data_IF_037598932469
#
_entry.id   IF_037598932469
#
_cell.length_a   1.000
_cell.length_b   1.000
_cell.length_c   1.000
_cell.angle_alpha   90.00
_cell.angle_beta   90.00
_cell.angle_gamma   90.00
#
_symmetry.space_group_name_H-M   'P 1'
#
loop_
_entity.id
_entity.type
_entity.pdbx_description
1 polymer ?
#
# COMPACT_ATOMS: atom_id res chain seq x y z
N UNK A 1 13.23 41.82 7.76
CA UNK A 1 12.71 42.10 8.36
C UNK A 1 11.04 41.94 7.08
N UNK A 2 10.10 41.13 7.06
CA UNK A 2 8.86 41.28 6.92
C UNK A 2 8.15 40.09 7.35
N UNK A 3 7.76 39.69 8.85
CA UNK A 3 6.91 38.73 8.58
C UNK A 3 5.84 38.66 8.08
N UNK A 4 4.98 37.69 7.16
CA UNK A 4 3.81 37.55 6.69
C UNK A 4 3.32 36.76 7.68
N UNK A 5 2.19 37.71 8.21
CA UNK A 5 1.24 37.56 9.10
C UNK A 5 0.52 36.14 8.27
N UNK A 6 0.00 35.22 8.92
CA UNK A 6 -0.75 33.80 8.28
C UNK A 6 -2.17 34.33 8.78
N UNK A 7 -2.64 34.59 7.56
CA UNK A 7 -4.00 34.84 8.01
C UNK A 7 -4.53 33.45 8.05
N UNK A 8 -4.99 33.26 9.64
CA UNK A 8 -5.43 32.04 10.62
C UNK A 8 -6.91 31.88 10.15
N UNK A 9 -7.63 32.76 9.98
CA UNK A 9 -9.09 32.94 10.01
C UNK A 9 -10.30 31.99 8.66
N UNK A 10 -9.68 32.08 7.83
CA UNK A 10 -10.55 31.51 6.40
C UNK A 10 -10.95 30.17 6.21
N UNK A 11 -10.18 29.33 7.14
CA UNK A 11 -9.94 27.71 6.47
C UNK A 11 -9.93 26.46 7.32
N UNK A 12 -10.66 27.03 8.61
CA UNK A 12 -11.54 26.06 9.40
C UNK A 12 -12.63 25.00 8.87
N UNK A 13 -12.95 23.85 9.00
CA UNK A 13 -13.90 23.34 8.35
C UNK A 13 -13.30 22.20 6.98
N UNK A 14 -14.68 21.51 6.48
CA UNK A 14 -13.91 20.28 5.39
C UNK A 14 -15.36 20.45 4.03
N UNK A 15 -14.62 21.39 3.11
CA UNK A 15 -14.73 21.26 1.80
C UNK A 15 -16.00 20.55 1.23
N UNK A 16 -17.52 20.82 0.73
CA UNK A 16 -18.01 19.56 0.45
C UNK A 16 -17.84 19.22 -1.41
N UNK A 17 -17.44 18.39 -1.50
CA UNK A 17 -17.34 17.93 -3.40
C UNK A 17 -18.51 17.75 -3.84
N UNK A 18 -19.38 16.74 -3.66
CA UNK A 18 -20.52 16.24 -3.94
C UNK A 18 -21.79 16.71 -2.67
N UNK A 19 -22.78 15.89 -3.23
CA UNK A 19 -23.89 16.03 -2.20
C UNK A 19 -25.27 14.65 -2.87
N UNK A 20 -25.48 13.81 -2.28
CA UNK A 20 -26.16 12.43 -2.57
C UNK A 20 -27.64 12.93 -3.00
N UNK A 21 -28.04 13.37 -3.99
CA UNK A 21 -29.21 13.65 -4.50
C UNK A 21 -30.58 13.28 -3.64
N UNK A 22 -31.22 14.10 -2.95
CA UNK A 22 -32.65 13.42 -2.06
C UNK A 22 -31.87 12.69 -0.95
N UNK A 23 -31.11 13.11 -0.42
CA UNK A 23 -30.17 12.91 0.98
C UNK A 23 -30.95 13.94 1.93
N UNK A 24 -30.35 13.47 3.69
CA UNK A 24 -30.73 14.62 4.27
C UNK A 24 -29.85 15.60 4.43
N UNK A 25 -28.86 15.94 3.51
CA UNK A 25 -27.73 16.92 3.57
C UNK A 25 -28.62 17.78 2.39
N UNK A 26 -29.14 17.20 0.72
CA UNK A 26 -29.47 17.87 -0.03
C UNK A 26 -30.94 18.48 0.30
N UNK A 27 -31.66 18.10 1.02
CA UNK A 27 -33.47 18.68 1.54
C UNK A 27 -32.49 19.68 2.41
N UNK A 28 -31.13 19.63 3.34
CA UNK A 28 -30.81 20.53 3.90
C UNK A 28 -30.71 22.03 3.42
N UNK A 29 -30.32 21.64 2.00
CA UNK A 29 -29.71 22.61 0.90
C UNK A 29 -28.33 23.01 1.05
N UNK A 30 -27.16 21.92 1.62
CA UNK A 30 -26.26 21.66 1.80
C UNK A 30 -25.69 21.16 -0.43
N UNK A 31 -24.69 21.97 -0.64
CA UNK A 31 -24.50 21.66 -2.28
C UNK A 31 -23.00 21.91 -1.96
N UNK A 32 -22.68 21.20 -3.26
CA UNK A 32 -21.06 21.11 -3.75
C UNK A 32 -20.54 23.13 -3.56
N UNK A 33 -19.46 22.60 -3.20
CA UNK A 33 -18.79 24.36 -2.73
C UNK A 33 -19.24 24.42 -1.26
N UNK A 34 -20.31 24.51 -0.22
CA UNK A 34 -20.13 24.70 0.75
C UNK A 34 -18.96 24.03 1.84
N UNK A 35 -18.76 24.62 2.92
CA UNK A 35 -18.20 24.34 3.85
C UNK A 35 -18.58 23.74 5.23
N UNK A 36 -18.67 22.56 5.75
CA UNK A 36 -19.08 21.64 7.18
C UNK A 36 -17.86 22.67 8.14
N UNK A 37 -18.31 23.44 9.08
CA UNK A 37 -17.76 23.97 10.06
C UNK A 37 -17.53 23.50 11.32
N UNK A 38 -18.59 22.48 11.86
CA UNK A 38 -19.05 21.77 12.80
C UNK A 38 -20.38 20.69 13.32
N UNK A 39 -20.01 19.86 13.60
CA UNK A 39 -21.02 18.46 14.09
C UNK A 39 -21.30 18.76 15.40
N UNK A 40 -22.90 19.23 15.84
CA UNK A 40 -23.06 19.21 17.27
C UNK A 40 -22.13 20.14 18.05
N UNK A 41 -21.68 21.50 17.18
CA UNK A 41 -20.74 22.33 18.18
C UNK A 41 -19.20 21.82 18.53
N UNK A 42 -18.84 20.54 17.86
CA UNK A 42 -17.67 19.85 17.43
C UNK A 42 -16.73 20.47 15.96
N UNK A 43 -15.89 21.10 16.17
CA UNK A 43 -15.53 21.48 15.15
C UNK A 43 -15.15 20.77 13.92
N UNK A 44 -15.23 20.70 12.47
CA UNK A 44 -14.81 19.51 11.41
C UNK A 44 -13.61 20.14 11.15
N UNK A 45 -12.42 19.04 11.12
CA UNK A 45 -11.06 19.53 10.45
C UNK A 45 -11.04 18.90 9.29
N UNK A 46 -11.36 17.76 9.19
CA UNK A 46 -11.42 16.71 7.99
C UNK A 46 -12.24 15.68 7.78
N UNK A 47 -12.17 14.56 7.15
CA UNK A 47 -13.30 13.78 6.47
C UNK A 47 -13.74 12.66 7.87
N UNK A 48 -12.48 12.51 8.58
CA UNK A 48 -12.31 11.49 9.96
C UNK A 48 -13.59 12.21 10.90
N UNK A 49 -13.08 13.46 11.30
CA UNK A 49 -14.36 14.48 11.96
C UNK A 49 -15.82 14.00 11.52
N UNK A 50 -15.87 14.80 9.99
CA UNK A 50 -16.86 14.79 9.42
C UNK A 50 -17.95 13.23 9.45
N UNK A 51 -17.12 11.86 8.99
CA UNK A 51 -17.87 10.48 9.73
C UNK A 51 -18.31 10.15 11.27
N UNK A 52 -17.18 10.53 12.14
CA UNK A 52 -17.22 10.18 13.67
C UNK A 52 -18.39 10.72 13.85
N UNK A 53 -18.49 11.87 13.59
CA UNK A 53 -19.30 12.96 14.15
C UNK A 53 -20.56 12.69 13.71
N UNK A 54 -21.14 12.49 12.44
CA UNK A 54 -22.29 12.36 12.25
C UNK A 54 -22.62 10.83 12.24
N UNK A 55 -22.30 10.01 12.47
CA UNK A 55 -22.31 8.28 12.75
C UNK A 55 -23.47 8.64 13.58
N UNK A 56 -23.65 9.40 14.66
CA UNK A 56 -24.95 9.12 15.47
C UNK A 56 -26.25 9.75 14.48
N UNK A 57 -27.37 8.87 14.89
CA UNK A 57 -28.60 9.34 14.74
C UNK A 57 -29.03 10.69 14.68
N UNK A 58 -28.68 11.40 15.44
CA UNK A 58 -29.04 13.06 15.97
C UNK A 58 -27.98 13.65 15.94
N UNK A 59 -28.07 14.83 15.32
CA UNK A 59 -26.87 15.67 15.07
C UNK A 59 -26.93 17.59 14.75
N UNK A 60 -26.78 18.08 15.01
CA UNK A 60 -27.15 19.30 14.55
C UNK A 60 -25.62 19.40 13.94
N UNK A 61 -25.75 20.23 12.35
CA UNK A 61 -24.95 20.69 11.37
C UNK A 61 -24.54 22.26 11.69
N UNK A 62 -23.37 22.24 11.69
CA UNK A 62 -23.25 24.29 11.10
C UNK A 62 -22.15 24.13 9.41
N UNK A 63 -22.55 24.80 8.82
CA UNK A 63 -22.14 25.11 7.18
C UNK A 63 -21.96 26.49 7.39
N UNK A 64 -20.77 27.03 6.28
CA UNK A 64 -20.70 28.06 5.67
C UNK A 64 -20.92 27.33 4.39
N UNK A 65 -21.85 28.43 3.64
CA UNK A 65 -22.86 28.31 2.28
C UNK A 65 -21.75 29.33 1.45
N UNK A 66 -21.87 28.85 -0.27
CA UNK A 66 -21.24 29.31 -1.05
C UNK A 66 -21.10 30.86 -1.22
N UNK A 67 -21.71 31.90 -0.70
CA UNK A 67 -22.29 33.12 -0.26
C UNK A 67 -21.46 34.12 0.59
N UNK A 68 -20.86 32.72 1.45
CA UNK A 68 -20.17 32.65 2.52
C UNK A 68 -21.03 33.27 4.05
N UNK A 69 -22.50 32.99 3.99
CA UNK A 69 -23.16 32.68 5.13
C UNK A 69 -23.76 31.70 5.76
N UNK A 70 -23.54 31.39 7.31
CA UNK A 70 -23.49 30.59 8.06
C UNK A 70 -24.77 30.35 8.37
N UNK A 71 -24.79 28.79 8.23
CA UNK A 71 -26.29 27.96 8.38
C UNK A 71 -25.96 26.93 9.63
N UNK A 72 -27.13 26.76 9.65
CA UNK A 72 -27.42 25.68 10.92
C UNK A 72 -28.28 25.10 10.81
N UNK A 73 -28.70 23.68 11.12
CA UNK A 73 -29.44 22.95 10.84
C UNK A 73 -29.32 21.27 11.48
N UNK A 74 -30.31 20.84 12.27
CA UNK A 74 -30.67 19.70 13.01
C UNK A 74 -30.96 18.44 11.80
N UNK A 75 -30.37 17.73 11.84
CA UNK A 75 -30.22 16.35 11.43
C UNK A 75 -31.06 14.85 12.31
N UNK A 76 -32.29 14.08 11.84
CA UNK A 76 -32.33 13.20 12.18
C UNK A 76 -32.66 11.84 11.18
N UNK A 77 -31.36 10.88 11.47
CA UNK A 77 -31.21 10.03 10.14
C UNK A 77 -32.07 8.90 10.69
N UNK A 78 -32.69 7.74 9.86
CA UNK A 78 -33.38 6.88 9.97
C UNK A 78 -32.42 5.75 9.56
N UNK A 79 -30.81 5.06 9.68
CA UNK A 79 -30.19 4.39 9.02
C UNK A 79 -29.87 4.55 7.71
N UNK A 80 -29.93 6.06 7.49
CA UNK A 80 -29.25 6.50 6.36
C UNK A 80 -27.99 7.23 6.40
N UNK A 81 -27.20 7.77 5.61
CA UNK A 81 -26.23 8.77 5.68
C UNK A 81 -26.21 10.11 5.48
N UNK A 82 -25.40 11.30 5.86
CA UNK A 82 -26.29 12.46 5.58
C UNK A 82 -26.10 12.48 4.39
N UNK A 83 -25.48 11.83 3.78
CA UNK A 83 -25.30 12.24 2.00
C UNK A 83 -23.98 12.84 1.49
N UNK A 84 -23.27 13.62 2.09
CA UNK A 84 -22.21 14.43 2.27
C UNK A 84 -20.84 13.73 1.92
N UNK A 85 -20.17 14.50 0.31
CA UNK A 85 -18.82 13.68 0.02
C UNK A 85 -18.07 15.24 -0.06
N UNK A 86 -17.11 14.66 1.14
CA UNK A 86 -16.01 15.88 1.44
C UNK A 86 -14.80 15.80 0.17
N UNK A 87 -14.39 17.12 0.19
CA UNK A 87 -13.18 16.55 -0.72
C UNK A 87 -12.39 15.63 -0.35
N UNK A 88 -11.40 15.43 -1.05
CA UNK A 88 -10.35 14.43 -1.20
C UNK A 88 -9.44 15.00 0.09
N UNK A 89 -8.82 13.73 1.01
CA UNK A 89 -7.82 14.23 1.82
C UNK A 89 -6.16 15.11 1.18
N UNK A 90 -6.34 16.39 2.07
CA UNK A 90 -4.79 16.86 1.84
C UNK A 90 -3.90 16.00 2.53
N UNK A 91 -3.12 15.23 1.49
CA UNK A 91 -1.71 14.49 2.46
C UNK A 91 -1.27 15.31 2.94
N UNK A 92 -0.78 14.89 4.28
CA UNK A 92 0.36 15.71 5.41
C UNK A 92 1.74 15.29 4.88
N UNK A 93 2.19 16.13 4.48
CA UNK A 93 3.67 15.73 3.38
C UNK A 93 5.08 14.84 5.12
N UNK A 94 5.32 14.37 4.23
CA UNK A 94 6.71 13.82 5.40
C UNK A 94 7.89 14.28 5.01
N UNK A 95 8.45 14.34 6.60
CA UNK A 95 9.45 15.69 6.50
C UNK A 95 10.94 14.88 6.76
N UNK A 96 11.08 13.66 6.38
CA UNK A 96 12.18 12.94 6.79
C UNK A 96 13.17 12.77 5.48
N UNK A 97 13.68 12.76 5.33
CA UNK A 97 15.32 12.45 4.61
C UNK A 97 15.58 10.93 4.34
N UNK A 98 14.62 10.01 4.55
CA UNK A 98 15.59 8.25 4.60
C UNK A 98 16.32 8.41 4.10
N UNK A 99 17.34 7.90 3.98
CA UNK A 99 18.73 6.96 3.22
C UNK A 99 18.10 6.03 2.79
N UNK A 100 16.67 5.49 2.98
CA UNK A 100 16.17 4.70 2.29
C UNK A 100 14.95 4.36 1.24
N UNK A 101 14.78 5.92 1.23
CA UNK A 101 13.44 6.64 1.08
C UNK A 101 12.90 6.18 -0.88
N UNK A 102 12.47 5.60 -0.91
CA UNK A 102 12.08 5.33 -2.72
C UNK A 102 11.55 6.53 -3.64
N UNK A 103 10.91 7.53 -2.25
CA UNK A 103 10.17 8.31 -3.25
C UNK A 103 11.28 9.42 -4.18
N UNK A 104 12.64 9.41 -2.98
CA UNK A 104 13.89 9.97 -3.32
C UNK A 104 14.73 9.60 -4.36
N UNK A 105 14.12 8.49 -4.69
CA UNK A 105 15.19 7.29 -5.91
C UNK A 105 14.15 7.42 -6.84
N UNK A 106 13.26 7.67 -6.92
CA UNK A 106 12.06 8.26 -8.58
C UNK A 106 12.82 8.44 -9.73
N UNK A 107 12.88 8.36 -10.87
CA UNK A 107 13.21 9.11 -11.44
C UNK A 107 12.80 10.56 -12.21
N UNK A 108 13.53 11.39 -12.61
CA UNK A 108 12.46 12.74 -13.20
C UNK A 108 11.32 12.27 -14.03
N UNK A 109 10.68 13.51 -13.80
CA UNK A 109 9.57 13.41 -15.46
C UNK A 109 8.21 12.09 -14.77
N UNK A 110 8.20 11.62 -13.56
CA UNK A 110 6.76 11.31 -13.78
C UNK A 110 6.25 11.43 -12.99
N UNK A 111 4.64 11.13 -13.34
CA UNK A 111 3.49 12.04 -12.91
C UNK A 111 3.64 12.34 -11.36
N UNK A 112 3.27 13.34 -11.06
CA UNK A 112 3.26 14.18 -9.58
C UNK A 112 3.00 13.51 -8.81
N UNK A 113 1.80 13.14 -8.56
CA UNK A 113 1.44 11.76 -7.71
C UNK A 113 2.21 11.10 -6.78
N UNK A 114 3.16 10.15 -7.77
CA UNK A 114 4.17 9.25 -7.02
C UNK A 114 5.59 10.28 -6.39
N UNK A 115 5.88 11.39 -6.50
CA UNK A 115 6.44 11.75 -5.65
C UNK A 115 5.94 12.65 -4.00
N UNK A 116 4.40 12.37 -4.07
CA UNK A 116 4.10 12.04 -2.81
C UNK A 116 4.44 11.78 -1.82
N UNK A 117 5.54 11.93 -0.78
CA UNK A 117 5.97 11.13 0.47
C UNK A 117 4.74 11.73 1.85
N UNK A 118 4.14 10.62 2.08
CA UNK A 118 2.79 10.96 2.94
C UNK A 118 3.47 10.66 4.63
N UNK A 119 3.16 11.36 5.58
CA UNK A 119 2.83 10.93 6.91
C UNK A 119 1.85 11.10 7.31
N UNK A 120 0.80 10.41 7.12
CA UNK A 120 -0.90 10.55 7.42
C UNK A 120 -1.40 9.78 7.84
N UNK A 121 -1.75 9.81 9.41
CA UNK A 121 -1.87 9.22 9.97
C UNK A 121 -3.65 8.63 9.58
N UNK A 122 -4.54 9.29 9.14
CA UNK A 122 -5.78 9.10 8.37
C UNK A 122 -5.70 8.04 7.61
N UNK A 123 -4.19 8.37 6.54
CA UNK A 123 -4.19 6.95 5.41
C UNK A 123 -3.75 5.86 5.85
N UNK A 124 -3.31 5.97 7.19
CA UNK A 124 -2.68 4.36 7.70
C UNK A 124 -3.64 3.90 8.35
N UNK A 125 -4.64 4.40 8.69
CA UNK A 125 -6.37 3.63 9.27
C UNK A 125 -6.48 3.24 8.22
N UNK A 126 -7.00 4.28 7.39
CA UNK A 126 -8.05 4.24 5.87
C UNK A 126 -7.52 3.13 5.26
N UNK A 127 -6.13 3.25 4.75
CA UNK A 127 -5.55 2.44 3.63
C UNK A 127 -4.51 1.44 4.35
N UNK A 128 -4.02 1.27 5.36
CA UNK A 128 -3.07 0.73 5.50
C UNK A 128 -1.23 0.88 5.12
N UNK A 129 -1.53 2.23 5.47
CA UNK A 129 -0.12 3.45 4.64
C UNK A 129 0.90 3.67 5.67
N UNK A 130 2.31 3.39 5.55
CA UNK A 130 3.09 2.87 7.04
C UNK A 130 2.90 4.63 6.83
N UNK A 131 3.40 5.18 8.73
CA UNK A 131 3.86 6.47 8.69
C UNK A 131 5.19 6.05 9.64
N UNK A 132 5.65 6.78 9.85
CA UNK A 132 6.94 6.92 10.86
C UNK A 132 6.68 7.28 12.24
N UNK A 133 5.32 7.76 12.52
CA UNK A 133 5.38 9.07 13.89
C UNK A 133 6.64 9.97 14.14
N UNK A 134 6.93 10.38 13.54
CA UNK A 134 8.65 11.20 13.58
C UNK A 134 7.96 12.10 14.02
N UNK A 135 7.49 12.67 13.56
CA UNK A 135 6.29 14.19 13.93
C UNK A 135 4.98 14.17 14.55
N UNK A 136 4.70 13.31 14.71
CA UNK A 136 3.46 13.14 15.38
C UNK A 136 2.75 14.10 16.70
N UNK A 137 2.00 15.22 16.45
CA UNK A 137 1.82 16.12 17.28
C UNK A 137 1.05 15.63 18.45
N UNK A 138 0.94 16.56 19.70
CA UNK A 138 -0.03 16.15 20.88
C UNK A 138 -1.31 16.00 20.42
N UNK A 139 -2.30 17.06 19.09
CA UNK A 139 -3.61 17.12 18.79
C UNK A 139 -3.79 15.53 17.90
N UNK A 140 -2.63 15.34 17.24
CA UNK A 140 -2.61 14.49 16.39
C UNK A 140 -2.88 13.03 17.18
N UNK A 141 -2.09 12.77 18.26
CA UNK A 141 -2.11 11.56 19.25
C UNK A 141 -3.56 11.76 20.12
N UNK A 142 -3.93 12.90 20.03
CA UNK A 142 -5.09 12.75 21.39
C UNK A 142 -6.55 12.49 19.89
N UNK A 143 -6.84 12.72 18.99
CA UNK A 143 -7.34 12.80 17.92
C UNK A 143 -7.38 10.85 17.15
N UNK A 144 -6.47 10.26 17.39
CA UNK A 144 -6.18 8.45 17.21
C UNK A 144 -6.81 8.14 18.58
N UNK A 145 -6.39 8.18 19.69
CA UNK A 145 -7.17 8.16 20.86
C UNK A 145 -8.45 8.16 20.90
N UNK A 146 -8.97 9.33 20.74
CA UNK A 146 -10.37 9.87 20.78
C UNK A 146 -11.51 9.09 19.94
N UNK A 147 -10.85 8.63 18.68
CA UNK A 147 -11.87 7.94 17.77
C UNK A 147 -11.80 6.74 17.61
N UNK A 148 -9.98 6.15 18.63
CA UNK A 148 -10.12 4.96 18.22
C UNK A 148 -9.44 3.95 16.91
N UNK A 149 -8.82 5.27 16.22
CA UNK A 149 -8.31 4.70 15.10
C UNK A 149 -6.93 3.70 15.13
N UNK A 150 -7.53 2.41 14.62
CA UNK A 150 -6.66 1.14 15.21
C UNK A 150 -7.27 0.30 13.78
N UNK A 151 -6.31 -0.73 12.93
CA UNK A 151 -5.23 -0.36 13.61
C UNK A 151 -4.16 0.63 12.81
N UNK A 152 -3.26 0.68 13.13
CA UNK A 152 -2.00 2.04 12.54
C UNK A 152 -1.06 1.01 11.85
N UNK A 153 -0.56 1.54 10.98
CA UNK A 153 1.15 0.78 10.30
C UNK A 153 2.06 1.46 10.39
N UNK A 154 3.09 1.17 11.14
CA UNK A 154 4.27 1.79 11.59
C UNK A 154 5.30 1.91 10.81
N UNK A 155 6.44 2.23 10.33
CA UNK A 155 7.41 2.30 9.90
C UNK A 155 8.62 2.76 11.23
N UNK A 156 9.61 1.41 11.71
CA UNK A 156 10.35 1.35 12.89
C UNK A 156 10.90 1.29 12.40
N UNK A 157 11.77 0.53 11.82
CA UNK A 157 12.92 0.28 10.83
C UNK A 157 14.24 0.01 12.31
N UNK A 158 14.27 0.32 13.55
CA UNK A 158 15.46 0.16 14.75
C UNK A 158 14.61 0.92 16.10
N UNK A 159 14.68 0.17 16.90
CA UNK A 159 14.28 0.67 18.13
C UNK A 159 15.24 1.67 18.89
N UNK A 160 17.28 1.49 18.17
CA UNK A 160 17.30 2.66 18.31
C UNK A 160 17.33 3.68 17.85
N UNK A 161 17.59 5.14 19.47
CA UNK A 161 17.28 6.23 18.99
C UNK A 161 17.71 7.20 17.97
N UNK A 162 19.55 6.95 18.34
CA UNK A 162 20.09 7.61 17.48
C UNK A 162 20.51 6.90 15.77
N UNK A 163 20.55 5.29 15.33
CA UNK A 163 20.57 4.76 14.38
C UNK A 163 19.23 5.25 13.80
N UNK A 164 17.80 5.41 14.47
CA UNK A 164 17.34 6.03 14.20
C UNK A 164 16.60 7.06 13.43
N UNK A 165 17.65 8.09 14.22
CA UNK A 165 17.49 9.37 13.54
C UNK A 165 18.42 9.64 12.12
N UNK A 166 19.60 8.65 12.32
CA UNK A 166 20.69 8.65 11.04
C UNK A 166 19.68 7.74 9.77
N UNK A 167 18.86 7.17 10.43
CA UNK A 167 18.46 6.31 9.10
C UNK A 167 17.02 7.32 8.29
N UNK A 168 16.24 7.51 9.23
CA UNK A 168 15.39 8.98 8.85
C UNK A 168 16.10 9.89 8.40
N UNK A 169 17.22 10.49 8.39
CA UNK A 169 17.70 11.31 8.06
C UNK A 169 16.89 12.90 8.96
N UNK A 170 16.46 12.58 9.75
CA UNK A 170 15.95 14.17 10.49
C UNK A 170 16.06 13.72 11.95
N UNK A 171 17.17 14.81 12.70
CA UNK A 171 17.46 15.23 14.06
C UNK A 171 16.39 15.14 15.02
N UNK A 172 15.17 15.78 14.67
CA UNK A 172 13.80 16.16 15.55
C UNK A 172 12.79 14.38 15.63
N UNK A 173 13.33 13.63 15.95
CA UNK A 173 12.26 12.50 15.59
C UNK A 173 12.08 12.06 16.94
N UNK A 174 10.67 11.89 17.01
CA UNK A 174 10.29 11.27 18.34
C UNK A 174 10.64 9.76 18.94
N UNK A 175 10.76 9.72 19.66
CA UNK A 175 11.30 8.54 20.14
C UNK A 175 9.62 7.38 19.87
N UNK A 176 10.04 6.80 18.79
CA UNK A 176 9.06 5.56 18.09
C UNK A 176 8.39 4.69 19.44
N UNK A 177 9.50 4.63 20.39
CA UNK A 177 8.77 3.02 21.62
C UNK A 177 7.97 3.65 22.11
N UNK A 178 8.28 5.36 23.01
CA UNK A 178 7.43 5.99 23.51
C UNK A 178 6.08 6.09 22.94
N UNK A 179 6.26 6.54 21.42
CA UNK A 179 5.13 6.94 20.88
C UNK A 179 4.12 6.03 20.64
N UNK A 180 4.24 4.57 20.45
CA UNK A 180 3.75 3.30 20.26
C UNK A 180 3.48 2.88 21.63
N UNK A 181 4.43 2.73 23.00
CA UNK A 181 3.83 2.32 24.01
C UNK A 181 2.15 3.62 24.58
N UNK A 182 2.68 4.66 24.13
CA UNK A 182 1.32 5.71 24.88
C UNK A 182 0.25 4.82 24.06
N UNK A 183 0.35 4.93 22.71
CA UNK A 183 -0.99 4.62 22.06
C UNK A 183 -1.45 2.98 22.14
N UNK A 184 -0.59 2.29 22.24
CA UNK A 184 -1.09 0.92 22.60
C UNK A 184 -2.14 0.84 23.89
N UNK A 185 -1.34 1.46 24.72
CA UNK A 185 -1.88 1.75 26.65
C UNK A 185 -3.48 2.15 26.20
N UNK A 186 -3.68 3.34 25.01
CA UNK A 186 -4.88 3.68 24.88
C UNK A 186 -5.41 2.43 24.08
N UNK A 187 -5.58 1.64 23.89
CA UNK A 187 -6.15 0.63 22.99
C UNK A 187 -6.02 0.40 21.50
N UNK A 188 -5.04 0.93 21.00
CA UNK A 188 -4.87 1.25 19.57
C UNK A 188 -3.61 0.17 19.13
N UNK A 189 -4.03 -0.39 18.01
CA UNK A 189 -3.09 -2.02 18.03
C UNK A 189 -2.27 -1.14 16.63
N UNK A 190 -1.37 -1.69 16.70
CA UNK A 190 0.03 -1.45 15.76
C UNK A 190 0.46 -2.86 14.72
N UNK A 191 0.17 -2.59 13.84
CA UNK A 191 1.68 -3.61 12.63
C UNK A 191 2.74 -2.78 12.37
N UNK A 192 4.00 -3.18 12.38
CA UNK A 192 5.71 -2.49 11.93
C UNK A 192 5.99 -2.83 11.04
N UNK A 193 6.87 -2.35 10.64
CA UNK A 193 7.40 -2.32 9.06
C UNK A 193 9.07 -2.40 9.70
N UNK A 194 9.93 -3.12 9.65
CA UNK A 194 11.19 -2.93 9.81
C UNK A 194 11.72 -2.71 8.02
N UNK A 195 12.41 -1.75 7.18
CA UNK A 195 12.90 -1.92 6.00
C UNK A 195 14.69 -2.04 6.49
N UNK A 196 15.36 -3.23 6.28
CA UNK A 196 16.71 -3.69 6.37
C UNK A 196 17.86 -3.24 5.62
N UNK A 197 18.32 -2.33 5.67
CA UNK A 197 19.57 -1.49 5.13
C UNK A 197 20.50 -2.71 5.67
N UNK A 198 21.16 -3.65 4.73
CA UNK A 198 22.60 -4.20 5.22
C UNK A 198 23.91 -3.42 5.48
N UNK A 199 24.61 -3.67 6.27
CA UNK A 199 25.43 -3.06 7.25
C UNK A 199 25.08 -2.19 8.73
N UNK A 200 23.86 -1.84 8.61
CA UNK A 200 22.84 -0.74 9.58
C UNK A 200 22.23 -1.26 10.64
N UNK A 201 20.88 -1.95 10.08
CA UNK A 201 20.22 -2.07 10.57
C UNK A 201 20.02 -3.80 10.73
N UNK A 202 20.54 -4.29 10.02
CA UNK A 202 20.21 -6.41 9.89
C UNK A 202 21.26 -6.91 11.27
N UNK A 203 21.29 -8.13 10.96
CA UNK A 203 21.70 -8.93 12.13
C UNK A 203 21.66 -8.57 13.78
N UNK A 204 22.66 -8.27 14.40
CA UNK A 204 22.30 -7.92 15.77
C UNK A 204 21.59 -7.06 16.02
N UNK A 205 21.52 -6.12 15.34
CA UNK A 205 20.71 -5.16 15.72
C UNK A 205 19.31 -5.38 15.10
N UNK A 206 19.23 -6.21 14.13
CA UNK A 206 17.51 -6.37 13.70
C UNK A 206 17.31 -7.35 14.90
N UNK A 207 18.22 -7.99 15.63
CA UNK A 207 17.60 -9.30 16.73
C UNK A 207 17.51 -8.47 17.77
N UNK A 208 17.87 -7.25 18.06
CA UNK A 208 17.30 -6.33 19.25
C UNK A 208 16.49 -5.35 18.98
N UNK A 209 16.26 -5.08 17.47
CA UNK A 209 14.86 -4.44 17.50
C UNK A 209 14.08 -5.00 17.89
N UNK A 210 13.88 -6.59 16.85
CA UNK A 210 12.85 -7.54 17.25
C UNK A 210 12.42 -7.63 18.67
N UNK A 211 13.55 -7.87 19.51
CA UNK A 211 13.38 -8.67 20.82
C UNK A 211 12.56 -7.13 21.49
N UNK A 212 13.14 -5.97 21.72
CA UNK A 212 12.72 -4.69 22.22
C UNK A 212 10.93 -4.89 21.82
N UNK A 213 10.58 -4.64 20.07
CA UNK A 213 9.08 -4.73 19.79
C UNK A 213 8.19 -5.49 20.39
N UNK A 214 9.31 -7.06 20.84
CA UNK A 214 8.04 -8.00 21.16
C UNK A 214 7.52 -7.86 22.70
N UNK A 215 8.09 -7.09 23.14
CA UNK A 215 8.06 -6.19 24.70
C UNK A 215 6.37 -5.48 24.77
N UNK A 216 5.90 -5.07 22.90
CA UNK A 216 4.92 -4.21 23.14
C UNK A 216 3.25 -5.25 22.98
N UNK A 217 3.93 -6.41 22.23
CA UNK A 217 2.39 -7.67 22.42
C UNK A 217 1.82 -7.55 23.55
N UNK A 218 0.58 -7.62 23.62
CA UNK A 218 -0.29 -7.78 22.12
C UNK A 218 -0.55 -6.68 21.34
N UNK A 219 -0.49 -5.44 21.83
CA UNK A 219 -0.97 -4.31 21.06
C UNK A 219 -0.10 -3.56 19.43
N UNK A 220 1.32 -4.00 19.66
CA UNK A 220 1.71 -4.72 18.32
C UNK A 220 1.54 -6.11 17.98
N UNK A 221 0.76 -6.24 17.10
CA UNK A 221 0.54 -7.36 16.49
C UNK A 221 1.67 -8.29 15.29
N UNK A 222 2.08 -7.65 14.66
CA UNK A 222 2.79 -7.93 13.76
C UNK A 222 3.96 -7.02 13.05
N UNK A 223 5.35 -7.37 12.93
CA UNK A 223 6.29 -6.45 12.34
C UNK A 223 6.65 -7.22 11.12
N UNK A 224 6.29 -6.28 9.96
CA UNK A 224 7.27 -7.65 8.78
C UNK A 224 8.68 -6.65 8.96
N UNK A 225 9.58 -7.48 8.02
CA UNK A 225 10.75 -7.15 7.67
C UNK A 225 10.82 -7.72 6.56
N UNK A 226 11.19 -6.21 5.59
CA UNK A 226 11.47 -6.00 4.34
C UNK A 226 13.06 -5.93 3.58
N UNK A 227 13.64 -6.00 2.31
CA UNK A 227 14.90 -5.88 2.03
C UNK A 227 14.66 -4.38 1.77
N UNK A 228 15.62 -3.44 1.70
CA UNK A 228 15.59 -2.12 1.22
C UNK A 228 15.71 -2.65 -0.55
N UNK A 229 15.04 -1.92 -1.12
CA UNK A 229 14.18 -1.32 -2.42
C UNK A 229 15.64 -0.56 -3.44
N UNK A 230 16.48 -0.65 -3.85
CA UNK A 230 17.17 0.58 -4.43
C UNK A 230 16.90 0.43 -5.82
N UNK A 231 16.79 2.01 -6.45
CA UNK A 231 16.93 2.53 -7.90
C UNK A 231 18.06 2.72 -8.65
N UNK A 232 18.36 2.67 -9.83
CA UNK A 232 19.61 3.22 -10.03
C UNK A 232 19.45 4.71 -10.43
N UNK A 233 18.65 5.61 -9.90
CA UNK A 233 18.46 6.67 -9.44
C UNK A 233 18.94 7.60 -7.77
N UNK A 234 20.00 6.85 -7.57
CA UNK A 234 20.52 7.41 -6.07
C UNK A 234 21.53 8.38 -6.32
N UNK A 235 22.32 8.97 -7.14
CA UNK A 235 23.35 10.05 -7.16
C UNK A 235 23.14 11.25 -6.37
N UNK A 236 23.84 11.21 -5.81
CA UNK A 236 23.68 12.27 -4.91
C UNK A 236 23.30 11.28 -3.32
N UNK A 237 22.15 10.52 -3.28
CA UNK A 237 22.03 10.12 -1.92
C UNK A 237 22.60 9.14 -1.39
N UNK A 238 22.83 9.10 0.07
CA UNK A 238 23.74 8.12 1.19
C UNK A 238 23.93 6.71 0.85
N UNK A 239 24.94 6.16 0.07
CA UNK A 239 25.40 4.84 -0.34
C UNK A 239 24.78 3.42 0.67
N UNK A 240 23.93 3.38 -0.36
CA UNK A 240 23.42 1.58 0.71
C UNK A 240 23.79 1.06 -0.46
N UNK A 241 23.45 -0.98 -0.33
CA UNK A 241 23.68 -1.91 -1.45
C UNK A 241 22.67 -2.58 -0.98
N UNK A 242 22.15 -3.33 -2.10
CA UNK A 242 20.74 -4.56 -1.60
C UNK A 242 21.34 -5.54 -0.73
N UNK A 243 20.48 -6.00 -0.55
CA UNK A 243 20.42 -7.57 0.35
C UNK A 243 21.17 -8.82 -0.95
N UNK A 244 22.01 -9.35 0.25
CA UNK A 244 22.59 -10.38 -0.84
C UNK A 244 22.28 -11.86 -0.68
N UNK A 245 22.42 -12.70 -1.28
CA UNK A 245 21.65 -13.78 -1.19
C UNK A 245 22.11 -14.38 0.39
N UNK A 246 23.21 -14.27 0.37
CA UNK A 246 23.66 -14.89 1.97
C UNK A 246 23.32 -14.15 2.76
N UNK A 247 23.06 -12.80 2.76
CA UNK A 247 22.13 -12.19 4.03
C UNK A 247 20.51 -12.43 4.03
N UNK A 248 20.32 -12.62 3.16
CA UNK A 248 18.62 -13.36 2.99
C UNK A 248 18.52 -14.25 3.67
N UNK A 249 19.24 -15.10 3.45
CA UNK A 249 19.36 -16.42 4.03
C UNK A 249 19.08 -16.41 5.33
N UNK A 250 20.31 -15.34 6.31
CA UNK A 250 20.58 -15.63 7.36
C UNK A 250 19.36 -14.61 8.05
N UNK A 251 18.74 -13.50 7.92
CA UNK A 251 17.68 -13.12 7.64
C UNK A 251 16.65 -14.01 8.05
N UNK A 252 16.56 -14.91 6.73
CA UNK A 252 15.45 -15.67 7.26
C UNK A 252 15.41 -16.55 8.72
N UNK A 253 17.06 -16.84 8.51
CA UNK A 253 17.38 -18.07 10.13
C UNK A 253 17.12 -17.60 11.24
N UNK A 254 17.51 -16.17 11.24
CA UNK A 254 17.46 -14.84 12.30
C UNK A 254 15.58 -15.15 13.05
N UNK A 255 14.91 -14.54 11.93
CA UNK A 255 13.27 -14.36 12.03
C UNK A 255 13.27 -15.68 12.02
N UNK A 256 13.45 -17.22 11.67
CA UNK A 256 12.61 -18.42 12.27
C UNK A 256 13.72 -18.67 13.68
N UNK A 257 14.59 -18.58 14.09
CA UNK A 257 14.91 -18.26 16.04
C UNK A 257 13.92 -17.68 16.34
N UNK A 258 14.06 -16.48 16.26
CA UNK A 258 13.19 -15.30 17.02
C UNK A 258 11.76 -16.14 17.22
N UNK A 259 11.00 -16.33 15.75
CA UNK A 259 9.59 -16.73 16.16
C UNK A 259 9.38 -17.74 16.66
N UNK A 260 10.55 -18.73 17.05
CA UNK A 260 10.62 -19.71 17.87
C UNK A 260 10.30 -19.42 19.56
N UNK A 261 11.61 -18.34 20.00
CA UNK A 261 12.08 -17.36 20.96
C UNK A 261 10.03 -16.53 21.46
N UNK A 262 9.87 -16.14 20.75
CA UNK A 262 8.43 -14.86 20.53
C UNK A 262 7.27 -15.77 20.32
N UNK A 263 6.69 -17.38 20.08
CA UNK A 263 5.93 -18.22 19.96
C UNK A 263 4.78 -17.01 19.09
N UNK A 264 3.87 -17.36 18.73
CA UNK A 264 2.16 -16.92 18.40
C UNK A 264 1.53 -16.07 19.08
N UNK A 265 1.09 -15.28 18.95
CA UNK A 265 -0.31 -14.50 19.69
C UNK A 265 -1.70 -15.30 19.90
N UNK A 266 -2.27 -14.67 20.84
CA UNK A 266 -3.10 -15.08 21.24
C UNK A 266 -4.37 -15.75 19.96
N UNK A 267 -4.22 -15.21 19.10
CA UNK A 267 -5.00 -15.02 17.79
C UNK A 267 -4.24 -16.05 17.06
N UNK A 268 -3.18 -16.44 17.31
CA UNK A 268 -2.68 -17.00 16.45
C UNK A 268 -1.60 -16.84 14.75
N UNK A 269 -1.44 -15.66 15.47
CA UNK A 269 -0.85 -14.81 14.36
C UNK A 269 0.81 -14.96 14.66
N UNK A 270 1.92 -14.69 13.73
CA UNK A 270 3.20 -14.72 13.37
C UNK A 270 3.61 -13.11 14.27
N UNK A 271 4.86 -12.99 15.31
CA UNK A 271 5.34 -11.83 15.40
C UNK A 271 5.83 -10.78 14.42
N UNK A 272 6.77 -11.48 13.98
CA UNK A 272 7.53 -11.41 12.44
C UNK A 272 7.72 -11.87 11.32
N UNK A 273 7.28 -11.60 10.34
CA UNK A 273 7.53 -11.54 9.05
C UNK A 273 8.28 -11.82 8.25
N UNK A 274 9.07 -12.35 7.40
CA UNK A 274 9.90 -11.51 6.02
C UNK A 274 8.75 -11.55 5.29
N UNK A 275 9.29 -10.67 4.09
CA UNK A 275 8.60 -10.25 2.77
C UNK A 275 8.73 -11.45 1.90
N UNK A 276 8.08 -11.74 0.99
CA UNK A 276 8.32 -13.13 0.10
C UNK A 276 9.48 -13.24 -0.54
N UNK A 277 9.85 -11.77 -0.57
CA UNK A 277 11.26 -11.00 -1.74
C UNK A 277 12.80 -12.12 -0.63
N UNK A 278 12.58 -12.02 0.14
CA UNK A 278 13.93 -12.70 1.20
C UNK A 278 14.07 -14.08 0.91
N UNK A 279 12.58 -14.96 0.65
CA UNK A 279 12.69 -16.29 0.14
C UNK A 279 13.13 -16.60 -1.17
N UNK A 280 12.75 -15.73 -1.85
CA UNK A 280 13.26 -15.69 -3.47
C UNK A 280 14.46 -15.48 -3.61
N UNK A 281 15.07 -14.54 -2.85
CA UNK A 281 16.52 -13.68 -3.20
C UNK A 281 17.08 -15.22 -2.44
N UNK A 282 17.01 -15.63 -1.50
CA UNK A 282 17.88 -16.91 -0.76
C UNK A 282 17.24 -17.92 -1.65
N UNK A 283 16.29 -18.10 -2.96
CA UNK A 283 16.76 -18.91 -3.24
C UNK A 283 16.02 -20.29 -2.42
N UNK A 284 14.97 -19.54 -1.75
CA UNK A 284 14.19 -20.69 -0.36
C UNK A 284 12.91 -20.70 -0.96
N UNK A 285 12.30 -22.32 -0.08
CA UNK A 285 11.09 -22.55 -0.66
C UNK A 285 10.43 -21.68 0.32
N UNK A 286 8.98 -20.95 -0.30
CA UNK A 286 8.13 -20.28 0.31
C UNK A 286 7.51 -21.22 1.67
N UNK A 287 7.38 -20.37 2.43
CA UNK A 287 6.96 -21.28 3.43
C UNK A 287 5.06 -21.68 3.38
N UNK A 288 4.84 -22.60 4.05
CA UNK A 288 3.11 -22.84 4.21
C UNK A 288 2.41 -21.77 5.41
N UNK A 289 1.16 -21.63 4.54
CA UNK A 289 -0.23 -20.78 4.84
C UNK A 289 -0.01 -20.27 6.08
N UNK A 290 0.06 -21.34 7.11
CA UNK A 290 -0.05 -21.36 8.80
C UNK A 290 1.45 -20.18 8.89
N UNK A 291 2.54 -19.60 8.70
CA UNK A 291 3.51 -19.30 8.81
C UNK A 291 3.16 -17.33 8.68
N UNK A 292 1.36 -17.12 7.76
CA UNK A 292 1.54 -15.91 7.66
C UNK A 292 0.21 -15.62 8.08
N UNK A 293 0.03 -16.21 9.38
CA UNK A 293 -1.17 -16.54 10.08
C UNK A 293 -2.42 -15.88 9.14
N UNK A 294 -3.04 -14.25 9.46
CA UNK A 294 -4.22 -14.02 8.44
C UNK A 294 -3.92 -12.94 7.45
N UNK A 295 -2.61 -12.80 6.71
CA UNK A 295 -1.74 -12.04 6.08
C UNK A 295 -1.91 -10.42 6.61
N UNK A 296 -1.72 -10.47 7.42
CA UNK A 296 -2.03 -8.33 8.00
C UNK A 296 -0.32 -8.16 7.20
N UNK A 297 0.23 -8.54 7.03
CA UNK A 297 1.13 -7.76 6.09
C UNK A 297 1.40 -7.75 4.64
N UNK A 298 0.42 -7.92 4.39
CA UNK A 298 0.27 -8.18 2.55
C UNK A 298 0.65 -7.21 1.54
N UNK A 299 0.56 -6.20 1.90
CA UNK A 299 1.20 -4.73 1.36
C UNK A 299 2.54 -4.65 1.75
N UNK A 300 3.32 -5.36 2.56
CA UNK A 300 4.60 -5.42 2.44
C UNK A 300 5.08 -6.77 1.50
N UNK A 301 4.40 -7.37 0.98
CA UNK A 301 5.18 -8.66 0.35
C UNK A 301 5.13 -9.86 0.90
N UNK A 302 4.01 -10.00 2.09
CA UNK A 302 4.37 -11.13 3.06
C UNK A 302 3.45 -12.30 2.67
N UNK A 303 3.30 -13.10 1.83
CA UNK A 303 2.61 -13.76 1.79
C UNK A 303 2.21 -13.99 0.53
N UNK A 304 2.29 -12.69 -0.39
CA UNK A 304 1.40 -12.90 -1.64
C UNK A 304 2.08 -13.92 -2.75
N UNK A 305 3.24 -14.62 -2.47
CA UNK A 305 3.20 -15.41 -3.32
C UNK A 305 2.48 -16.93 -3.05
N UNK A 306 2.69 -16.62 -1.41
CA UNK A 306 1.69 -18.23 -1.13
C UNK A 306 0.24 -18.13 -1.78
N UNK A 307 0.12 -16.97 -1.36
CA UNK A 307 -1.68 -16.70 -1.77
C UNK A 307 -1.97 -17.26 -3.21
N UNK A 308 -1.15 -16.97 -4.29
CA UNK A 308 -0.74 -16.84 -5.72
C UNK A 308 -1.16 -18.84 -6.04
N UNK A 309 -0.14 -19.39 -5.10
CA UNK A 309 -0.30 -20.79 -5.14
C UNK A 309 -1.09 -21.91 -4.28
N UNK A 310 -1.68 -21.03 -3.61
CA UNK A 310 -2.96 -21.76 -2.83
C UNK A 310 -4.01 -21.29 -3.78
N UNK A 311 -4.06 -20.59 -4.70
CA UNK A 311 -5.43 -20.15 -5.21
C UNK A 311 -4.80 -21.27 -6.37
N UNK A 312 -3.72 -21.07 -7.30
CA UNK A 312 -3.27 -21.91 -8.32
C UNK A 312 -3.62 -23.43 -8.23
N UNK A 313 -3.15 -24.10 -6.90
CA UNK A 313 -3.47 -25.02 -6.77
C UNK A 313 -4.76 -25.63 -6.42
N UNK A 314 -5.78 -24.63 -6.26
CA UNK A 314 -7.08 -24.41 -5.88
C UNK A 314 -8.18 -24.64 -7.30
N UNK A 315 -7.60 -23.77 -8.17
CA UNK A 315 -7.78 -23.69 -9.65
C UNK A 315 -7.55 -24.86 -10.02
N UNK A 316 -6.70 -25.48 -10.05
CA UNK A 316 -6.10 -26.68 -10.73
C UNK A 316 -6.95 -28.34 -10.31
N UNK A 317 -7.18 -28.10 -9.21
CA UNK A 317 -8.12 -29.06 -8.91
C UNK A 317 -9.72 -29.05 -9.17
N UNK A 318 -10.06 -28.12 -10.02
CA UNK A 318 -11.42 -28.57 -10.68
C UNK A 318 -11.44 -29.48 -11.91
N UNK A 319 -12.31 -30.39 -12.42
CA UNK A 319 -12.69 -30.89 -12.94
C UNK A 319 -12.49 -30.75 -14.65
N UNK A 320 -13.65 -29.89 -14.88
CA UNK A 320 -13.89 -28.83 -16.05
C UNK A 320 -13.40 -27.57 -15.90
N UNK A 321 -12.54 -27.53 -17.49
CA UNK A 321 -11.81 -26.15 -17.76
C UNK A 321 -12.94 -25.18 -18.88
N UNK A 322 -13.05 -24.67 -19.14
CA UNK A 322 -13.63 -24.21 -20.48
C UNK A 322 -12.64 -24.26 -21.32
N UNK A 323 -13.46 -24.78 -22.97
CA UNK A 323 -12.07 -24.58 -24.08
C UNK A 323 -12.59 -23.19 -24.41
N UNK A 324 -12.09 -23.31 -25.91
CA UNK A 324 -11.74 -22.31 -26.41
C UNK A 324 -10.55 -21.13 -26.31
N UNK A 325 -9.64 -21.39 -25.53
CA UNK A 325 -8.66 -20.32 -25.65
C UNK A 325 -7.62 -20.10 -26.82
N UNK A 326 -7.39 -19.10 -26.89
CA UNK A 326 -6.69 -18.36 -27.90
C UNK A 326 -4.87 -18.86 -27.75
N UNK A 327 -4.61 -18.96 -26.51
CA UNK A 327 -3.18 -18.53 -25.86
C UNK A 327 -2.67 -17.11 -26.09
N UNK A 328 -1.59 -16.77 -24.98
CA UNK A 328 -0.98 -15.24 -25.44
C UNK A 328 0.44 -15.58 -24.77
N UNK A 329 0.45 -14.50 -24.77
CA UNK A 329 2.11 -13.94 -23.81
C UNK A 329 1.86 -12.90 -23.07
N UNK A 330 2.16 -13.25 -21.64
CA UNK A 330 2.17 -12.98 -20.02
C UNK A 330 3.21 -12.21 -19.88
N UNK A 331 3.68 -10.63 -19.31
CA UNK A 331 4.28 -10.47 -18.86
C UNK A 331 3.99 -10.19 -17.67
N UNK A 332 5.87 -10.57 -16.84
CA UNK A 332 5.79 -10.52 -15.25
C UNK A 332 7.28 -9.80 -15.30
N UNK A 333 7.32 -9.20 -13.55
CA UNK A 333 8.55 -8.52 -13.23
C UNK A 333 9.62 -10.29 -12.90
N UNK A 334 10.78 -9.87 -12.84
CA UNK A 334 11.68 -10.57 -12.91
C UNK A 334 11.90 -11.49 -11.70
N UNK A 335 11.43 -10.91 -10.32
CA UNK A 335 11.35 -11.84 -8.53
C UNK A 335 9.87 -12.98 -9.35
N UNK A 336 9.08 -12.43 -10.01
CA UNK A 336 7.79 -13.31 -10.41
C UNK A 336 7.69 -14.25 -11.07
N UNK A 337 8.52 -14.56 -12.47
CA UNK A 337 9.00 -14.84 -13.52
C UNK A 337 9.22 -16.62 -13.27
N UNK A 338 9.54 -16.97 -12.37
CA UNK A 338 9.51 -18.34 -12.13
C UNK A 338 8.14 -19.29 -11.73
N UNK A 339 7.55 -18.48 -10.87
CA UNK A 339 6.60 -18.72 -10.23
C UNK A 339 5.44 -18.50 -11.41
N UNK A 340 5.73 -17.46 -12.00
CA UNK A 340 4.47 -17.25 -13.37
C UNK A 340 4.73 -18.30 -14.56
N UNK A 341 6.07 -18.58 -14.68
CA UNK A 341 6.58 -19.58 -15.63
C UNK A 341 5.73 -21.35 -15.25
N UNK A 342 5.91 -21.47 -13.99
CA UNK A 342 5.36 -22.57 -13.63
C UNK A 342 4.27 -22.48 -13.69
N UNK A 343 3.48 -22.25 -13.71
CA UNK A 343 1.71 -21.73 -13.59
C UNK A 343 1.45 -21.60 -14.88
N UNK A 344 2.07 -20.93 -15.33
CA UNK A 344 1.45 -21.01 -17.07
C UNK A 344 1.78 -21.97 -17.51
N UNK A 345 2.98 -22.92 -17.72
CA UNK A 345 2.68 -24.39 -18.15
C UNK A 345 1.69 -25.42 -17.77
N UNK A 346 1.36 -25.40 -16.37
CA UNK A 346 0.28 -25.98 -16.41
C UNK A 346 -1.27 -25.70 -16.61
N UNK A 347 -1.65 -24.05 -16.37
CA UNK A 347 -2.97 -23.52 -16.80
C UNK A 347 -2.65 -24.05 -18.34
N UNK A 348 -1.44 -24.03 -19.44
CA UNK A 348 -1.43 -24.09 -20.75
C UNK A 348 -1.93 -25.86 -21.29
N UNK A 349 -1.40 -26.37 -20.09
CA UNK A 349 -1.99 -27.86 -20.36
C UNK A 349 -3.74 -28.39 -20.42
N UNK A 350 -4.47 -27.63 -19.26
CA UNK A 350 -5.33 -27.44 -18.77
C UNK A 350 -6.17 -27.33 -19.82
N UNK A 351 -5.87 -25.35 -20.45
CA UNK A 351 -6.30 -24.79 -21.24
C UNK A 351 -6.50 -25.23 -22.90
N UNK A 352 -5.61 -26.53 -23.37
CA UNK A 352 -5.47 -26.72 -24.54
C UNK A 352 -5.18 -26.27 -25.58
N UNK A 353 -4.55 -24.50 -24.92
CA UNK A 353 -3.86 -23.22 -25.56
C UNK A 353 -2.30 -23.06 -24.85
N UNK A 354 -1.27 -22.38 -25.71
CA UNK A 354 -0.26 -22.28 -25.49
C UNK A 354 -0.11 -20.79 -24.69
N UNK A 355 0.21 -20.45 -23.54
CA UNK A 355 0.90 -19.55 -23.23
C UNK A 355 2.18 -19.08 -22.50
N UNK A 356 2.76 -18.45 -22.28
CA UNK A 356 3.97 -18.09 -22.41
C UNK A 356 4.39 -16.97 -21.75
N UNK A 357 5.15 -16.73 -20.33
CA UNK A 357 5.58 -15.41 -19.54
C UNK A 357 6.98 -15.17 -20.20
N UNK A 358 6.94 -13.84 -20.26
CA UNK A 358 8.02 -12.71 -20.40
C UNK A 358 8.47 -12.32 -19.56
N UNK A 359 9.45 -12.62 -19.24
CA UNK A 359 10.00 -11.66 -17.62
C UNK A 359 10.42 -10.26 -18.40
N UNK A 360 10.02 -9.01 -17.70
CA UNK A 360 10.59 -7.60 -18.26
C UNK A 360 11.81 -7.51 -17.19
N UNK A 361 12.71 -6.97 -17.70
CA UNK A 361 13.90 -6.02 -17.22
C UNK A 361 13.72 -4.76 -16.66
N UNK A 362 13.55 -3.82 -15.55
CA UNK A 362 13.26 -3.14 -15.26
C UNK A 362 14.18 -1.78 -15.64
N UNK A 363 13.94 -0.83 -16.53
CA UNK A 363 14.68 -0.33 -17.00
C UNK A 363 14.76 1.38 -16.64
N UNK A 364 13.75 1.82 -16.49
CA UNK A 364 12.76 2.59 -15.87
C UNK A 364 13.52 3.16 -14.57
N UNK A 365 13.46 2.38 -13.42
CA UNK A 365 13.75 2.38 -12.10
C UNK A 365 15.15 1.18 -11.80
N UNK A 366 15.85 0.54 -12.76
CA UNK A 366 17.16 0.09 -12.68
C UNK A 366 16.26 -1.57 -12.45
N UNK A 367 17.56 -2.29 -13.06
CA UNK A 367 17.40 -3.57 -12.86
C UNK A 367 17.37 -4.69 -11.58
N UNK A 368 18.04 -3.85 -10.55
CA UNK A 368 17.68 -4.41 -9.20
C UNK A 368 15.96 -4.41 -8.84
N UNK A 369 14.90 -3.12 -9.37
CA UNK A 369 13.64 -3.55 -9.14
C UNK A 369 13.24 -4.30 -9.85
N UNK A 370 12.91 -5.61 -9.32
CA UNK A 370 12.19 -6.47 -10.28
C UNK A 370 10.87 -7.22 -9.90
N UNK A 371 9.99 -6.15 -9.15
CA UNK A 371 8.41 -6.59 -8.67
C UNK A 371 7.89 -6.16 -10.06
N UNK A 372 6.83 -6.95 -10.35
CA UNK A 372 6.09 -6.62 -11.31
C UNK A 372 4.75 -5.00 -11.68
N UNK A 373 4.62 -4.71 -10.45
CA UNK A 373 3.83 -3.43 -10.34
C UNK A 373 4.78 -2.15 -10.09
N UNK A 374 6.03 -2.53 -10.61
CA UNK A 374 6.89 -1.11 -10.90
C UNK A 374 7.52 -1.32 -12.21
N UNK A 375 7.21 -1.85 -13.01
CA UNK A 375 6.59 -1.85 -14.46
C UNK A 375 6.70 -0.53 -15.44
N UNK A 376 7.37 -0.33 -16.18
CA UNK A 376 6.84 0.65 -17.62
C UNK A 376 6.53 0.40 -18.28
N UNK A 377 5.42 0.63 -19.15
CA UNK A 377 4.88 0.84 -20.22
C UNK A 377 6.29 0.49 -22.03
N UNK A 378 7.21 1.22 -21.23
CA UNK A 378 8.22 1.23 -22.70
C UNK A 378 9.51 0.17 -21.91
N UNK A 379 9.33 -0.39 -21.09
CA UNK A 379 10.45 -1.71 -20.41
C UNK A 379 9.21 -2.88 -21.15
N UNK A 380 8.11 -3.02 -20.97
CA UNK A 380 6.94 -3.88 -21.40
C UNK A 380 7.26 -4.15 -23.26
N UNK A 381 7.09 -2.76 -23.63
CA UNK A 381 7.37 -2.79 -25.20
C UNK A 381 8.48 -3.22 -25.94
N UNK A 382 9.66 -3.00 -25.12
CA UNK A 382 10.93 -3.85 -25.27
C UNK A 382 11.08 -5.06 -25.14
N UNK A 383 10.47 -5.50 -23.99
CA UNK A 383 10.48 -6.70 -23.85
C UNK A 383 9.34 -8.30 -24.45
N UNK A 384 8.97 -7.58 -25.22
CA UNK A 384 7.86 -8.53 -25.62
C UNK A 384 8.32 -7.91 -27.56
N UNK A 385 9.07 -7.62 -27.60
CA UNK A 385 9.11 -7.40 -29.03
C UNK A 385 10.19 -8.48 -29.82
N UNK A 386 8.88 -8.94 -30.62
CA UNK A 386 9.18 -10.22 -31.33
C UNK A 386 9.09 -11.59 -30.98
N UNK A 387 8.50 -11.37 -29.81
CA UNK A 387 7.79 -12.69 -28.64
C UNK A 387 6.75 -12.70 -28.74
N UNK A 388 5.64 -11.32 -28.80
CA UNK A 388 4.52 -12.02 -28.64
C UNK A 388 3.48 -13.02 -29.56
N UNK A 389 3.01 -13.58 -28.82
CA UNK A 389 2.13 -14.59 -29.48
C UNK A 389 0.53 -14.60 -29.11
N UNK A 390 -0.47 -14.41 -29.98
CA UNK A 390 -2.27 -13.87 -29.95
C UNK A 390 -2.28 -12.94 -28.87
N UNK A 391 -2.98 -12.98 -27.80
CA UNK A 391 -3.22 -11.74 -26.94
C UNK A 391 -2.08 -11.54 -25.72
N UNK A 392 -1.71 -10.12 -25.55
CA UNK A 392 -0.50 -10.12 -24.34
C UNK A 392 -1.52 -9.49 -23.71
N UNK A 393 -1.05 -10.34 -21.83
CA UNK A 393 -1.88 -10.34 -20.92
C UNK A 393 -1.03 -9.06 -19.90
N UNK A 394 -1.34 -8.09 -19.55
CA UNK A 394 -0.98 -7.54 -18.86
C UNK A 394 -0.88 -7.38 -17.04
N UNK A 395 -0.19 -7.60 -15.91
CA UNK A 395 -0.92 -7.74 -14.77
C UNK A 395 -1.54 -6.51 -14.30
N UNK A 396 -3.03 -6.07 -13.95
CA UNK A 396 -3.44 -4.82 -13.84
C UNK A 396 -2.48 -3.62 -12.51
N UNK A 397 -1.65 -4.46 -11.73
CA UNK A 397 -0.54 -4.17 -10.54
C UNK A 397 0.24 -3.40 -11.68
N UNK A 398 0.57 -3.01 -12.71
CA UNK A 398 1.33 -2.58 -13.44
C UNK A 398 0.75 -0.93 -13.88
N UNK A 399 -0.40 -0.70 -13.91
CA UNK A 399 -1.07 0.78 -13.95
C UNK A 399 -1.58 0.87 -12.36
N UNK A 400 -1.47 2.65 -12.99
CA UNK A 400 -1.95 3.34 -11.75
C UNK A 400 -3.84 2.52 -11.44
N UNK A 401 -4.37 3.24 -10.55
CA UNK A 401 -5.81 2.49 -9.71
C UNK A 401 -6.90 2.61 -10.79
N UNK A 402 -6.96 3.59 -11.30
CA UNK A 402 -7.88 4.09 -12.54
C UNK A 402 -7.76 3.01 -14.26
N UNK A 403 -6.57 2.20 -13.56
CA UNK A 403 -6.23 1.11 -15.41
C UNK A 403 -5.61 1.75 -16.46
N UNK A 404 -5.69 2.87 -16.75
CA UNK A 404 -5.50 4.14 -17.86
C UNK A 404 -3.93 3.70 -18.05
N UNK A 405 -2.68 4.12 -17.00
CA UNK A 405 -1.46 4.44 -17.25
C UNK A 405 -0.55 3.89 -16.66
N UNK A 406 0.67 3.45 -17.51
CA UNK A 406 1.64 2.82 -16.84
C UNK A 406 2.75 3.65 -15.84
N UNK A 407 3.79 3.58 -15.57
CA UNK A 407 4.11 4.36 -14.27
C UNK A 407 4.87 5.05 -15.27
N UNK A 408 5.50 5.31 -16.45
CA UNK A 408 6.09 5.66 -17.20
C UNK A 408 5.24 6.79 -17.93
N UNK A 409 4.00 6.72 -17.83
CA UNK A 409 2.93 7.14 -18.46
C UNK A 409 2.34 6.92 -20.00
N UNK A 410 2.74 5.79 -20.13
CA UNK A 410 1.98 5.59 -21.38
C UNK A 410 0.97 4.74 -21.46
N UNK A 411 -0.03 4.58 -22.07
CA UNK A 411 -1.14 3.53 -21.67
C UNK A 411 -1.26 2.62 -22.37
N UNK A 412 -2.23 1.31 -22.50
CA UNK A 412 -2.66 0.55 -22.59
C UNK A 412 -2.63 0.08 -23.98
N UNK A 413 -3.10 0.99 -24.41
CA UNK A 413 -3.86 0.99 -26.18
C UNK A 413 -3.09 1.50 -26.80
N UNK A 414 -1.63 2.48 -26.32
CA UNK A 414 -0.11 2.94 -27.08
C UNK A 414 0.38 1.15 -27.21
N UNK A 415 0.28 1.06 -25.95
CA UNK A 415 1.36 -0.36 -26.05
C UNK A 415 0.68 -1.29 -26.74
N UNK A 416 -0.49 -1.55 -27.15
CA UNK A 416 -1.17 -2.20 -28.28
C UNK A 416 -0.98 -1.69 -29.83
N UNK A 417 -0.74 -0.68 -29.76
CA UNK A 417 -0.40 0.00 -31.23
C UNK A 417 1.41 -0.60 -31.81
N UNK A 418 1.47 -0.02 -30.46
CA UNK A 418 3.24 -0.43 -30.92
C UNK A 418 3.75 -1.64 -30.86
N UNK A 419 2.93 -2.81 -30.13
CA UNK A 419 3.20 -4.05 -30.22
C UNK A 419 2.48 -4.95 -30.90
N UNK A 420 1.15 -4.60 -31.86
CA UNK A 420 0.68 -4.99 -33.03
C UNK A 420 -0.25 -6.38 -32.68
N UNK A 421 -0.22 -6.47 -30.63
CA UNK A 421 -1.07 -7.01 -30.48
C UNK A 421 -2.17 -6.74 -29.47
N UNK A 422 -3.06 -7.38 -29.26
CA UNK A 422 -4.38 -7.11 -28.84
C UNK A 422 -3.88 -7.15 -27.02
N UNK A 423 -3.53 -6.06 -26.17
CA UNK A 423 -3.43 -5.80 -24.81
C UNK A 423 -4.75 -6.35 -23.96
N UNK A 424 -4.56 -7.49 -23.15
CA UNK A 424 -5.94 -7.52 -22.26
C UNK A 424 -4.79 -7.71 -20.91
N UNK A 425 -5.58 -6.74 -20.03
CA UNK A 425 -5.30 -6.56 -18.37
C UNK A 425 -5.87 -7.22 -17.75
N UNK A 426 -5.81 -8.17 -16.32
CA UNK A 426 -6.27 -8.88 -15.73
C UNK A 426 -5.69 -8.57 -14.31
N UNK A 427 -6.03 -9.41 -13.33
CA UNK A 427 -6.00 -9.22 -11.70
C UNK A 427 -4.78 -10.19 -11.87
N UNK A 428 -3.82 -9.69 -10.85
CA UNK A 428 -2.55 -10.29 -11.18
C UNK A 428 -2.65 -11.91 -9.67
N UNK A 429 -3.64 -12.48 -10.21
CA UNK A 429 -4.04 -13.95 -9.30
C UNK A 429 -4.05 -14.90 -10.34
N UNK A 430 -4.00 -15.88 -10.25
CA UNK A 430 -4.70 -17.36 -10.89
C UNK A 430 -5.98 -17.09 -11.47
N UNK A 431 -6.58 -16.87 -10.72
CA UNK A 431 -8.11 -16.61 -11.25
C UNK A 431 -8.53 -15.66 -12.02
N UNK A 432 -7.90 -14.24 -11.75
CA UNK A 432 -8.08 -13.69 -12.33
C UNK A 432 -7.48 -13.01 -13.68
N UNK A 433 -6.45 -14.16 -14.04
CA UNK A 433 -5.95 -14.63 -15.25
C UNK A 433 -7.02 -15.05 -16.06
N UNK A 434 -7.42 -16.66 -15.43
CA UNK A 434 -8.86 -17.38 -15.78
C UNK A 434 -9.33 -16.39 -16.24
N UNK A 435 -9.97 -15.03 -16.08
CA UNK A 435 -11.23 -14.48 -16.26
C UNK A 435 -11.22 -14.11 -16.99
N UNK A 436 -9.91 -13.26 -17.55
CA UNK A 436 -9.23 -12.52 -18.28
C UNK A 436 -9.16 -13.70 -19.59
N UNK A 437 -8.57 -15.31 -19.68
CA UNK A 437 -8.59 -16.13 -21.01
C UNK A 437 -10.22 -16.38 -20.97
N UNK A 438 -11.22 -16.48 -20.24
CA UNK A 438 -12.16 -16.82 -20.40
C UNK A 438 -12.77 -15.93 -19.72
N UNK A 439 -13.52 -14.84 -20.70
CA UNK A 439 -14.63 -14.00 -20.36
C UNK A 439 -15.56 -14.10 -20.65
N UNK A 440 -16.25 -14.10 -19.28
CA UNK A 440 -17.75 -14.33 -19.12
C UNK A 440 -18.43 -13.39 -19.31
N UNK A 441 -19.62 -13.64 -20.27
CA UNK A 441 -20.15 -12.25 -21.19
C UNK A 441 -21.30 -11.65 -20.14
N UNK A 442 -19.84 -10.65 -19.73
CA UNK A 442 -20.62 -9.50 -18.26
C UNK A 442 -21.23 -8.86 -19.18
N UNK A 443 -22.77 -8.45 -18.81
CA UNK A 443 -23.66 -7.35 -19.77
C UNK A 443 -22.79 -6.22 -19.61
N UNK A 444 -22.56 -5.32 -20.55
CA UNK A 444 -21.60 -4.13 -20.63
C UNK A 444 -22.51 -3.28 -19.98
N UNK A 445 -21.99 -2.54 -18.66
CA UNK A 445 -22.34 -1.32 -17.92
C UNK A 445 -21.97 -0.16 -18.51
N UNK A 446 -22.69 0.09 -19.53
CA UNK A 446 -22.31 1.40 -20.39
C UNK A 446 -22.57 2.61 -19.43
#
# INVERSE_FOLDING_TARGET
>A
MREGARDGSSRSGVRVEAVTPGSPADRAGIVAGDRILSVSGRPVEDLLDLHFLTSRSRFTLAWRDASGADRKKGFRLQGETPGIFPEPIRVRRCRNRCIFCFVHQLPKGLRRTLYVKDEDVRLSFLHGQYVTFSDLSEGEAAKIVRYQLSPLYVSIHTTDPELRRRMLGNPRVNDVMVVMRRLIRAGIALHGQIVVCPGLNDGAELARTLRDLSGLRPGLRTVAVVPVGLTSHRAGLPALRPVTRGEAGETLDLLRSLGREFGRGADGEPFAVAADEYYLKAGRDIPGRASYGSFAQIENGVGLVRRFQDEASSLFRRRRWPGGAAGGTVVTGCSAFPLVAEFLKEFSSRAGARFAAVPVVNRLMGESVTVTGLLGGNDIAEAVRGHVRGTLYIPSVTLRDAGDLFLDGLSPSVLSRRTGARVTLFDPTPRGFLDAVYPRNRPEYH
#
